data_IF_867468474985
#
_entry.id   IF_867468474985
#
_cell.length_a   1.000
_cell.length_b   1.000
_cell.length_c   1.000
_cell.angle_alpha   90.00
_cell.angle_beta   90.00
_cell.angle_gamma   90.00
#
_symmetry.space_group_name_H-M   'P 1'
#
loop_
_entity.id
_entity.type
_entity.pdbx_description
1 polymer ?
#
# COMPACT_ATOMS: atom_id res chain seq x y z
N UNK A 1 20.08 13.97 42.27
CA UNK A 1 18.77 12.96 42.48
C UNK A 1 17.58 13.53 41.27
N UNK A 2 17.92 13.48 40.01
CA UNK A 2 16.06 13.42 38.84
C UNK A 2 16.91 12.29 37.87
N UNK A 3 16.66 11.29 37.80
CA UNK A 3 16.52 10.40 37.40
C UNK A 3 16.71 10.32 34.84
N UNK A 4 17.72 10.15 34.53
CA UNK A 4 17.91 9.73 33.25
C UNK A 4 17.47 8.35 32.81
N UNK A 5 15.84 8.31 32.03
CA UNK A 5 15.22 7.12 32.50
C UNK A 5 14.33 7.26 31.07
N UNK A 6 14.49 8.09 30.52
CA UNK A 6 13.30 8.64 29.08
C UNK A 6 13.80 7.92 27.94
N UNK A 7 14.92 7.56 27.22
CA UNK A 7 15.72 8.49 26.02
C UNK A 7 15.25 7.30 24.81
N UNK A 8 15.43 5.85 25.68
CA UNK A 8 15.34 4.76 24.96
C UNK A 8 14.00 4.09 24.52
N UNK A 9 12.96 4.01 24.79
CA UNK A 9 11.49 4.42 24.64
C UNK A 9 10.68 5.28 23.62
N UNK A 10 11.14 6.28 23.40
CA UNK A 10 10.77 7.71 22.67
C UNK A 10 11.69 6.77 21.09
N UNK A 11 12.68 6.77 20.88
CA UNK A 11 13.58 6.61 20.07
C UNK A 11 12.62 5.19 19.53
N UNK A 12 12.50 4.18 20.40
CA UNK A 12 11.93 3.00 19.70
C UNK A 12 10.65 2.86 19.06
N UNK A 13 9.96 4.33 19.54
CA UNK A 13 8.47 4.39 19.01
C UNK A 13 8.56 5.58 18.05
N UNK A 14 9.63 6.42 17.35
CA UNK A 14 9.71 7.31 16.68
C UNK A 14 10.40 6.03 15.48
N UNK A 15 11.16 5.28 15.53
CA UNK A 15 11.74 4.34 14.56
C UNK A 15 10.24 3.53 14.08
N UNK A 16 9.30 2.75 15.15
CA UNK A 16 8.66 2.05 14.72
C UNK A 16 7.57 3.09 13.62
N UNK A 17 7.35 4.22 13.86
CA UNK A 17 5.89 4.66 13.01
C UNK A 17 6.60 5.11 11.83
N UNK A 18 8.23 5.28 11.34
CA UNK A 18 8.53 5.46 10.65
C UNK A 18 8.69 4.99 9.62
N UNK A 19 8.95 3.30 9.80
CA UNK A 19 9.06 2.32 9.32
C UNK A 19 7.42 1.55 8.69
N UNK A 20 6.60 2.02 10.01
CA UNK A 20 5.21 1.92 9.20
C UNK A 20 4.68 3.01 8.15
N UNK A 21 5.11 4.48 8.13
CA UNK A 21 5.22 5.26 7.29
C UNK A 21 5.68 5.16 5.93
N UNK A 22 6.57 4.51 6.19
CA UNK A 22 7.52 3.80 4.64
C UNK A 22 6.94 2.94 3.83
N UNK A 23 6.02 1.95 4.83
CA UNK A 23 5.87 0.65 4.05
C UNK A 23 3.94 1.13 3.93
N UNK A 24 3.55 2.35 4.28
CA UNK A 24 2.56 3.00 3.65
C UNK A 24 2.28 3.65 2.35
N UNK A 25 3.36 4.05 2.44
CA UNK A 25 3.78 5.14 1.24
C UNK A 25 4.28 3.76 -0.33
N UNK A 26 4.91 2.60 0.41
CA UNK A 26 5.27 1.85 -0.33
C UNK A 26 4.48 1.08 -1.17
N UNK A 27 3.25 0.57 -0.58
CA UNK A 27 1.83 0.19 -0.71
C UNK A 27 1.01 0.98 -1.85
N UNK A 28 0.97 2.18 -1.34
CA UNK A 28 0.39 3.44 -2.24
C UNK A 28 0.82 3.55 -3.41
N UNK A 29 2.61 3.59 -3.39
CA UNK A 29 3.04 3.24 -4.87
C UNK A 29 2.77 2.33 -5.79
N UNK A 30 2.70 1.02 -5.27
CA UNK A 30 2.64 -0.44 -6.10
C UNK A 30 1.14 -0.52 -6.52
N UNK A 31 -0.25 0.56 -5.74
CA UNK A 31 -1.34 0.82 -6.36
C UNK A 31 -1.42 1.47 -7.24
N UNK A 32 -0.49 2.88 -7.07
CA UNK A 32 -0.33 3.56 -8.35
C UNK A 32 0.23 3.19 -9.44
N UNK A 33 1.04 2.67 -9.22
CA UNK A 33 1.51 1.60 -10.36
C UNK A 33 0.63 0.57 -11.14
N UNK A 34 0.02 -0.56 -10.43
CA UNK A 34 -0.88 -1.56 -10.49
C UNK A 34 -2.72 -0.50 -11.06
N UNK A 35 -2.77 0.94 -10.86
CA UNK A 35 -3.68 1.37 -11.82
C UNK A 35 -3.13 2.07 -13.25
N UNK A 36 -1.95 2.48 -12.90
CA UNK A 36 -1.37 3.04 -14.13
C UNK A 36 -1.69 1.71 -15.67
N UNK A 37 -1.06 0.37 -15.31
CA UNK A 37 -0.99 -0.57 -15.34
C UNK A 37 -2.31 -0.59 -16.14
N UNK A 38 -3.61 -0.71 -15.62
CA UNK A 38 -4.56 -0.84 -15.69
C UNK A 38 -5.41 0.30 -16.84
N UNK A 39 -4.86 0.91 -16.69
CA UNK A 39 -5.52 2.20 -17.62
C UNK A 39 -4.55 2.07 -18.41
N UNK A 40 -2.95 1.68 -18.89
CA UNK A 40 -2.48 0.87 -20.21
C UNK A 40 -3.43 0.32 -20.77
N UNK A 41 -3.48 -0.83 -20.27
CA UNK A 41 -4.74 -2.12 -20.83
C UNK A 41 -6.16 -1.57 -22.06
N UNK A 42 -6.72 -0.31 -21.13
CA UNK A 42 -7.46 0.43 -21.76
C UNK A 42 -7.39 1.23 -22.79
N UNK A 43 -6.34 1.68 -23.04
CA UNK A 43 -5.32 2.54 -24.04
C UNK A 43 -5.41 1.80 -25.12
N UNK A 44 -4.77 0.29 -24.90
CA UNK A 44 -3.90 -0.56 -25.85
C UNK A 44 -5.10 -1.23 -26.32
N UNK A 45 -6.86 -1.10 -26.18
CA UNK A 45 -7.79 -1.63 -26.22
C UNK A 45 -8.13 -3.75 -26.07
N UNK A 46 -8.93 -3.53 -25.20
CA UNK A 46 -9.05 -4.98 -24.97
C UNK A 46 -9.61 -5.52 -25.89
N UNK A 47 -8.81 -6.78 -26.80
CA UNK A 47 -9.34 -7.45 -27.84
C UNK A 47 -9.58 -8.80 -27.65
N UNK A 48 -9.12 -9.31 -26.21
CA UNK A 48 -9.58 -10.67 -26.16
C UNK A 48 -10.04 -11.02 -24.79
N UNK A 49 -10.82 -12.28 -24.33
CA UNK A 49 -11.05 -12.74 -23.47
C UNK A 49 -10.19 -12.75 -22.11
N UNK A 50 -9.12 -13.25 -22.49
CA UNK A 50 -7.35 -13.08 -21.33
C UNK A 50 -6.89 -11.46 -21.22
N UNK A 51 -7.55 -10.58 -21.99
CA UNK A 51 -7.54 -8.68 -21.16
C UNK A 51 -8.10 -8.57 -19.98
N UNK A 52 -9.35 -9.33 -20.10
CA UNK A 52 -10.39 -9.10 -18.63
C UNK A 52 -10.04 -10.26 -17.91
N UNK A 53 -9.60 -11.52 -17.61
CA UNK A 53 -9.01 -12.03 -16.75
C UNK A 53 -8.10 -11.47 -15.69
N UNK A 54 -6.89 -10.49 -16.54
CA UNK A 54 -5.66 -9.47 -16.53
C UNK A 54 -5.87 -8.71 -15.39
N UNK A 55 -7.30 -7.70 -15.99
CA UNK A 55 -7.95 -6.60 -15.70
C UNK A 55 -8.49 -7.24 -14.42
N UNK A 56 -8.89 -8.57 -14.12
CA UNK A 56 -9.43 -8.82 -12.55
C UNK A 56 -8.56 -9.25 -11.95
N UNK A 57 -7.74 -10.02 -12.16
CA UNK A 57 -6.20 -10.14 -11.60
C UNK A 57 -6.04 -8.67 -11.03
N UNK A 58 -5.65 -7.82 -11.37
CA UNK A 58 -4.79 -6.52 -11.29
C UNK A 58 -6.02 -5.79 -10.54
N UNK A 59 -7.19 -5.40 -10.83
CA UNK A 59 -7.70 -4.96 -10.12
C UNK A 59 -8.39 -5.29 -8.72
N UNK A 60 -8.34 -6.84 -8.13
CA UNK A 60 -8.63 -7.56 -7.36
C UNK A 60 -6.94 -7.49 -6.28
N UNK A 61 -5.80 -7.23 -7.11
CA UNK A 61 -4.69 -6.56 -6.14
C UNK A 61 -4.23 -5.28 -5.53
N UNK A 62 -4.98 -4.65 -6.58
CA UNK A 62 -5.49 -3.08 -6.30
C UNK A 62 -6.67 -3.00 -5.29
N UNK A 63 -7.81 -3.73 -5.13
CA UNK A 63 -8.73 -3.68 -3.97
C UNK A 63 -7.81 -4.40 -2.90
N UNK A 64 -7.05 -5.54 -2.84
CA UNK A 64 -6.45 -6.10 -1.92
C UNK A 64 -5.81 -4.79 -1.08
N UNK A 65 -4.80 -4.03 -1.33
CA UNK A 65 -4.24 -3.24 -1.01
C UNK A 65 -4.33 -1.89 -0.57
N UNK A 66 -5.78 -1.60 -0.88
CA UNK A 66 -6.70 -0.46 -0.67
C UNK A 66 -7.23 -1.35 1.04
N UNK A 67 -7.98 -2.15 0.84
CA UNK A 67 -8.25 -3.02 1.91
C UNK A 67 -7.37 -3.13 2.94
N UNK A 68 -5.94 -3.66 2.80
CA UNK A 68 -5.44 -3.35 4.16
C UNK A 68 -4.70 -2.20 4.09
N UNK A 69 -5.00 -1.19 3.70
CA UNK A 69 -4.91 0.66 4.14
C UNK A 69 -5.77 1.03 4.98
N UNK A 70 -7.49 0.36 4.42
CA UNK A 70 -8.55 0.76 5.22
C UNK A 70 -8.99 0.04 6.68
N UNK A 71 -8.25 -0.97 6.27
CA UNK A 71 -8.86 -1.97 7.65
C UNK A 71 -8.03 -1.81 9.01
N UNK A 72 -6.49 -0.89 8.75
CA UNK A 72 -6.22 -0.29 9.61
C UNK A 72 -6.74 1.09 10.29
N UNK A 73 -7.83 0.82 9.72
CA UNK A 73 -8.60 2.36 10.58
C UNK A 73 -9.94 1.87 11.25
N UNK A 74 -9.93 0.41 11.62
CA UNK A 74 -11.76 -0.12 12.16
C UNK A 74 -11.25 -0.85 13.32
N UNK A 75 -9.91 -0.08 14.18
CA UNK A 75 -9.60 -1.16 15.38
C UNK A 75 -9.56 0.58 16.65
#
# INVERSE_FOLDING_TARGET
MLTVGGNGSDAMTLRRTRVKRALRVERLGQTAASVCWICSLFFYGISSIGDWLQLCAASAWLLANIAASTARKAE
#
